data_IF_103314830693
#
_entry.id   IF_103314830693
#
_cell.length_a   1.000
_cell.length_b   1.000
_cell.length_c   1.000
_cell.angle_alpha   90.00
_cell.angle_beta   90.00
_cell.angle_gamma   90.00
#
_symmetry.space_group_name_H-M   'P 1'
#
loop_
_entity.id
_entity.type
_entity.pdbx_description
1 polymer ?
#
# COMPACT_ATOMS: atom_id res chain seq x y z
N UNK A 1 71.96 -8.67 30.46
CA UNK A 1 70.13 -9.30 30.85
C UNK A 1 69.56 -8.35 30.46
N UNK A 2 69.36 -8.73 28.90
CA UNK A 2 68.61 -8.29 27.91
C UNK A 2 66.74 -8.50 28.25
N UNK A 3 66.14 -6.93 28.86
CA UNK A 3 64.80 -7.30 28.82
C UNK A 3 63.81 -6.70 27.58
N UNK A 4 63.29 -8.01 27.26
CA UNK A 4 62.83 -8.17 25.95
C UNK A 4 61.28 -7.63 26.05
N UNK A 5 60.98 -6.18 25.48
CA UNK A 5 59.77 -5.72 25.55
C UNK A 5 58.61 -6.24 24.28
N UNK A 6 57.52 -6.92 24.68
CA UNK A 6 57.11 -7.99 23.91
C UNK A 6 55.77 -6.72 23.79
N UNK A 7 55.60 -6.49 22.31
CA UNK A 7 54.54 -5.04 22.10
C UNK A 7 53.57 -5.81 21.38
N UNK A 8 52.62 -5.92 22.19
CA UNK A 8 51.49 -6.53 22.02
C UNK A 8 50.40 -5.64 21.11
N UNK A 9 50.33 -6.14 19.79
CA UNK A 9 49.13 -5.57 18.69
C UNK A 9 47.98 -5.74 18.94
N UNK A 10 46.95 -4.80 19.86
CA UNK A 10 45.86 -5.19 19.96
C UNK A 10 45.18 -4.53 18.01
N UNK A 11 44.99 -5.41 17.51
CA UNK A 11 44.13 -5.53 16.48
C UNK A 11 42.77 -5.47 16.72
N UNK A 12 42.18 -4.31 16.92
CA UNK A 12 40.42 -4.16 17.06
C UNK A 12 40.18 -4.36 15.45
N UNK A 13 39.67 -5.86 15.71
CA UNK A 13 39.15 -6.39 14.43
C UNK A 13 37.38 -5.91 14.71
N UNK A 14 37.62 -4.39 14.06
CA UNK A 14 36.09 -3.93 13.78
C UNK A 14 35.14 -4.53 12.87
N UNK A 15 34.51 -5.58 13.43
CA UNK A 15 33.36 -6.50 13.25
C UNK A 15 32.22 -5.65 13.01
N UNK A 16 32.38 -4.85 11.18
CA UNK A 16 31.11 -4.43 11.23
C UNK A 16 30.02 -5.55 11.21
N UNK A 17 29.45 -5.56 11.95
CA UNK A 17 28.17 -6.71 12.42
C UNK A 17 27.24 -5.81 10.87
N UNK A 18 27.22 -6.47 9.63
CA UNK A 18 25.97 -6.38 9.20
C UNK A 18 24.99 -6.65 9.64
N UNK A 19 24.03 -6.14 10.30
CA UNK A 19 22.63 -6.41 11.28
C UNK A 19 21.90 -6.47 9.19
N UNK A 20 21.98 -8.06 8.73
CA UNK A 20 21.06 -7.97 7.50
C UNK A 20 19.52 -7.47 8.31
N UNK A 21 19.22 -6.47 7.50
CA UNK A 21 17.90 -6.22 7.82
C UNK A 21 16.81 -7.51 7.16
N UNK A 22 15.91 -8.17 8.16
CA UNK A 22 15.50 -8.97 7.05
C UNK A 22 14.74 -8.73 6.48
N UNK A 23 14.87 -8.84 5.32
CA UNK A 23 14.33 -8.65 3.90
C UNK A 23 12.85 -7.95 3.95
N UNK A 24 12.01 -7.64 4.17
CA UNK A 24 10.22 -7.18 4.09
C UNK A 24 9.43 -8.62 2.93
N UNK A 25 10.39 -8.70 2.38
CA UNK A 25 9.84 -9.92 1.24
C UNK A 25 11.13 -11.14 1.87
N UNK A 26 10.20 -12.56 1.58
CA UNK A 26 11.16 -13.61 1.59
C UNK A 26 11.02 -13.99 0.35
N UNK A 27 10.71 -13.60 -0.85
CA UNK A 27 10.67 -13.98 -2.63
C UNK A 27 10.07 -12.65 -3.33
N UNK A 28 9.91 -12.50 -4.79
CA UNK A 28 9.28 -11.42 -5.11
C UNK A 28 8.27 -11.95 -5.04
N UNK A 29 7.08 -10.60 -4.73
CA UNK A 29 6.02 -10.24 -3.93
C UNK A 29 4.80 -9.93 -4.84
N UNK A 30 3.84 -10.42 -4.54
CA UNK A 30 2.33 -9.94 -5.59
C UNK A 30 1.68 -9.45 -4.74
N UNK A 31 1.75 -7.81 -5.23
CA UNK A 31 0.44 -7.31 -4.30
C UNK A 31 -0.37 -7.08 -5.65
N UNK A 32 -1.77 -7.60 -5.13
CA UNK A 32 -3.08 -7.26 -5.94
C UNK A 32 -3.80 -5.63 -5.82
N UNK A 33 -3.60 -4.79 -6.46
CA UNK A 33 -3.93 -3.34 -6.47
C UNK A 33 -5.59 -3.39 -6.54
N UNK A 34 -5.97 -2.78 -5.00
CA UNK A 34 -7.73 -2.97 -5.16
C UNK A 34 -7.91 -4.33 -5.41
N UNK A 35 -7.44 -5.12 -5.38
CA UNK A 35 -7.58 -6.52 -5.70
C UNK A 35 -7.47 -7.03 -6.77
N UNK A 36 -8.50 -7.46 -7.83
CA UNK A 36 -7.95 -8.12 -8.80
C UNK A 36 -8.84 -7.39 -9.87
N UNK A 37 -8.31 -6.11 -10.11
CA UNK A 37 -9.34 -5.02 -10.50
C UNK A 37 -8.98 -4.71 -11.91
N UNK A 38 -8.42 -5.38 -12.85
CA UNK A 38 -8.41 -5.71 -14.28
C UNK A 38 -9.87 -6.40 -14.54
N UNK A 39 -10.28 -7.16 -13.57
CA UNK A 39 -11.17 -8.25 -14.09
C UNK A 39 -12.78 -7.84 -13.23
N UNK A 40 -12.38 -7.43 -11.91
CA UNK A 40 -13.79 -7.11 -11.56
C UNK A 40 -13.61 -5.34 -10.75
N UNK A 41 -14.20 -5.08 -10.17
CA UNK A 41 -14.67 -3.84 -9.32
C UNK A 41 -13.84 -3.45 -8.29
N UNK A 42 -12.99 -2.37 -8.65
CA UNK A 42 -11.88 -2.07 -7.31
C UNK A 42 -12.60 -1.92 -6.17
N UNK A 43 -11.89 -2.51 -5.19
CA UNK A 43 -12.03 -2.60 -3.76
C UNK A 43 -13.42 -3.13 -3.33
N UNK A 44 -13.63 -4.09 -4.00
CA UNK A 44 -15.18 -4.65 -3.85
C UNK A 44 -14.74 -5.88 -3.37
N UNK A 45 -15.52 -7.09 -2.33
CA UNK A 45 -15.02 -8.21 -1.94
C UNK A 45 -14.68 -8.93 -3.35
N UNK A 46 -15.71 -8.79 -4.42
CA UNK A 46 -15.48 -9.85 -5.65
C UNK A 46 -13.68 -9.76 -6.39
N UNK A 47 -13.59 -8.56 -6.05
CA UNK A 47 -11.81 -8.11 -6.31
C UNK A 47 -11.27 -8.78 -5.82
N UNK A 48 -11.20 -8.81 -4.49
CA UNK A 48 -10.56 -9.43 -3.54
C UNK A 48 -10.49 -11.04 -3.39
N UNK A 49 -11.61 -11.51 -3.41
CA UNK A 49 -11.64 -13.30 -3.61
C UNK A 49 -10.95 -13.16 -5.20
N UNK A 50 -11.21 -13.08 -6.61
CA UNK A 50 -10.67 -13.25 -7.40
C UNK A 50 -9.08 -13.19 -7.14
N UNK A 51 -8.07 -11.93 -6.44
CA UNK A 51 -7.13 -11.67 -6.29
C UNK A 51 -6.44 -13.04 -5.74
N UNK A 52 -7.21 -13.55 -4.31
CA UNK A 52 -6.95 -14.68 -3.63
C UNK A 52 -6.59 -15.60 -4.67
N UNK A 53 -8.01 -15.87 -5.32
CA UNK A 53 -7.70 -17.32 -6.07
C UNK A 53 -6.94 -17.14 -7.35
N UNK A 54 -6.07 -15.44 -7.51
CA UNK A 54 -5.02 -15.80 -8.18
C UNK A 54 -3.93 -15.86 -7.97
N UNK A 55 -3.85 -16.10 -7.02
CA UNK A 55 -2.38 -16.14 -5.77
C UNK A 55 -2.09 -15.05 -5.13
N UNK A 56 -2.66 -14.10 -5.08
CA UNK A 56 -2.28 -12.85 -4.65
C UNK A 56 -1.32 -13.21 -3.25
N UNK A 57 -0.12 -12.38 -3.04
CA UNK A 57 0.69 -12.34 -2.05
C UNK A 57 -0.04 -11.61 -0.92
N UNK A 58 -0.35 -10.07 -0.99
CA UNK A 58 -0.75 -9.12 -0.66
C UNK A 58 -2.26 -8.95 -0.97
N UNK A 59 -3.25 -8.54 -0.29
CA UNK A 59 -4.38 -7.78 -0.93
C UNK A 59 -4.06 -6.05 -0.61
N UNK A 60 -4.44 -5.56 -1.46
CA UNK A 60 -4.10 -3.92 -1.18
C UNK A 60 -4.99 -3.21 -1.12
N UNK A 61 -5.99 -2.14 0.16
CA UNK A 61 -6.85 -1.75 0.11
C UNK A 61 -6.48 0.07 0.47
N UNK A 62 -7.05 0.46 -0.33
CA UNK A 62 -7.47 2.43 0.30
C UNK A 62 -8.42 2.23 1.16
N UNK A 63 -8.00 3.38 2.64
CA UNK A 63 -8.68 3.10 3.30
C UNK A 63 -9.62 4.42 3.15
N UNK A 64 -10.48 4.78 3.54
CA UNK A 64 -11.34 5.97 3.32
C UNK A 64 -12.49 6.28 4.94
N UNK A 65 -12.68 6.92 5.54
CA UNK A 65 -13.39 6.96 6.65
C UNK A 65 -14.71 7.95 6.59
N UNK A 66 -16.17 7.08 7.24
CA UNK A 66 -17.33 7.34 6.94
C UNK A 66 -17.68 8.54 8.16
N UNK A 67 -18.49 9.03 8.46
CA UNK A 67 -18.91 10.23 8.91
C UNK A 67 -19.17 9.71 10.27
N UNK A 68 -19.48 8.08 10.54
CA UNK A 68 -19.44 7.55 12.01
C UNK A 68 -18.20 6.97 12.18
N UNK A 69 -17.40 7.23 11.55
CA UNK A 69 -16.06 6.38 12.05
C UNK A 69 -15.55 4.98 11.74
N UNK A 70 -16.25 4.94 10.82
CA UNK A 70 -15.77 3.55 10.32
C UNK A 70 -14.72 3.23 8.82
N UNK A 71 -14.20 2.84 9.10
CA UNK A 71 -13.38 2.11 7.92
C UNK A 71 -13.66 1.52 6.62
N UNK A 72 -13.76 1.82 5.23
CA UNK A 72 -14.13 1.45 4.13
C UNK A 72 -13.36 1.52 3.24
N UNK A 73 -13.19 0.42 2.60
CA UNK A 73 -12.23 0.30 1.58
C UNK A 73 -12.83 1.10 -0.16
N UNK A 74 -11.75 1.94 -0.02
CA UNK A 74 -12.18 3.06 -1.61
C UNK A 74 -11.39 3.80 -1.99
N UNK A 75 -10.46 4.45 -3.12
CA UNK A 75 -9.66 5.18 -3.50
C UNK A 75 -9.92 6.11 -3.16
N UNK A 76 -11.03 6.95 -3.40
CA UNK A 76 -11.24 8.45 -3.38
C UNK A 76 -11.73 9.07 -2.39
N UNK A 77 -11.73 10.07 -2.26
CA UNK A 77 -12.21 10.89 -0.96
C UNK A 77 -13.66 10.83 -1.30
N UNK A 78 -14.37 10.54 -2.89
CA UNK A 78 -15.61 10.64 -2.78
C UNK A 78 -16.13 9.30 -3.63
N UNK A 79 -17.62 9.74 -3.60
CA UNK A 79 -18.00 8.40 -4.18
C UNK A 79 -18.68 7.79 -5.48
N UNK A 80 -18.69 9.23 -6.16
CA UNK A 80 -19.72 9.48 -7.69
C UNK A 80 -18.32 8.80 -8.55
N UNK A 81 -17.08 8.19 -8.61
CA UNK A 81 -16.64 7.15 -9.72
C UNK A 81 -16.73 6.13 -9.77
N UNK A 82 -16.91 5.31 -8.53
CA UNK A 82 -17.31 4.08 -8.55
C UNK A 82 -18.06 3.23 -7.77
N UNK A 83 -19.18 4.29 -7.86
CA UNK A 83 -20.95 4.03 -6.87
C UNK A 83 -22.16 4.84 -7.72
N UNK A 84 -23.39 4.32 -7.76
CA UNK A 84 -24.13 5.30 -8.12
C UNK A 84 -24.84 6.11 -7.25
N UNK A 85 -24.07 6.80 -6.34
CA UNK A 85 -24.42 8.11 -5.36
C UNK A 85 -24.94 9.18 -5.75
N UNK A 86 -25.06 9.33 -7.30
CA UNK A 86 -25.96 10.27 -7.57
C UNK A 86 -27.12 10.02 -7.90
N UNK A 87 -27.34 9.12 -8.28
CA UNK A 87 -28.98 8.27 -8.18
C UNK A 87 -29.27 8.17 -6.87
N UNK A 88 -28.61 7.84 -6.12
CA UNK A 88 -29.10 7.27 -4.67
C UNK A 88 -29.61 8.67 -3.74
N UNK A 89 -28.53 9.26 -3.94
CA UNK A 89 -28.60 10.62 -3.13
C UNK A 89 -27.58 12.02 -4.04
N UNK A 90 -28.79 12.38 -4.96
CA UNK A 90 -29.03 12.83 -5.89
C UNK A 90 -28.71 14.83 -5.13
N UNK A 91 -28.92 15.17 -4.16
CA UNK A 91 -28.95 16.50 -3.74
C UNK A 91 -28.12 16.35 -2.72
N UNK A 92 -27.18 15.54 -2.48
CA UNK A 92 -26.21 15.33 -0.74
C UNK A 92 -24.77 15.86 -1.35
N UNK A 93 -24.86 16.37 -2.65
CA UNK A 93 -23.16 16.76 -2.82
C UNK A 93 -22.53 17.84 -1.89
N UNK A 94 -21.65 18.08 -2.47
CA UNK A 94 -20.82 19.65 -2.31
C UNK A 94 -20.48 20.14 -3.45
N UNK A 95 -20.32 21.06 -4.17
CA UNK A 95 -19.93 21.92 -5.06
C UNK A 95 -18.64 22.44 -4.88
N UNK A 96 -17.46 21.86 -6.06
CA UNK A 96 -16.02 22.17 -5.75
C UNK A 96 -15.48 22.57 -6.89
N UNK A 97 -15.36 23.73 -6.95
CA UNK A 97 -14.47 23.98 -8.99
C UNK A 97 -15.92 23.78 -9.62
N UNK A 98 -17.28 23.97 -9.31
CA UNK A 98 -18.18 23.40 -10.04
C UNK A 98 -18.22 22.55 -10.22
N UNK A 99 -18.21 21.53 -10.03
CA UNK A 99 -18.40 20.06 -9.89
C UNK A 99 -19.07 19.35 -8.66
N UNK A 100 -19.77 18.56 -8.62
CA UNK A 100 -20.60 18.06 -7.41
C UNK A 100 -19.80 16.84 -7.23
N UNK A 101 -19.64 16.61 -5.77
CA UNK A 101 -18.65 16.18 -4.90
C UNK A 101 -19.46 15.60 -3.76
N UNK A 102 -19.42 14.06 -3.50
CA UNK A 102 -20.23 13.41 -2.45
C UNK A 102 -18.80 12.86 -1.90
N UNK A 103 -18.66 13.49 -0.66
CA UNK A 103 -17.75 12.83 0.28
C UNK A 103 -17.71 11.62 1.09
N UNK A 104 -16.65 10.89 1.08
CA UNK A 104 -17.31 9.24 1.96
C UNK A 104 -17.51 10.02 3.40
N UNK A 105 -16.40 10.78 4.08
CA UNK A 105 -17.13 11.15 5.41
C UNK A 105 -18.46 12.23 5.75
N UNK A 106 -19.14 12.45 4.58
CA UNK A 106 -20.45 13.26 5.12
C UNK A 106 -21.74 11.78 4.71
N UNK A 107 -20.97 10.50 4.37
CA UNK A 107 -22.20 9.57 4.67
C UNK A 107 -21.89 8.26 5.94
N UNK A 108 -22.95 8.09 6.31
CA UNK A 108 -22.67 7.28 7.35
C UNK A 108 -22.83 5.99 6.56
N UNK A 109 -22.15 4.85 7.53
CA UNK A 109 -21.69 3.38 7.11
C UNK A 109 -23.45 2.85 6.00
N UNK A 110 -23.93 3.16 6.67
CA UNK A 110 -25.67 2.43 6.54
C UNK A 110 -25.85 3.11 4.91
N UNK A 111 -25.61 3.91 4.55
CA UNK A 111 -25.87 5.15 3.74
C UNK A 111 -25.02 4.14 2.38
N UNK A 112 -23.94 4.39 2.48
CA UNK A 112 -22.92 4.09 1.90
C UNK A 112 -23.28 1.90 1.70
N UNK A 113 -24.01 1.60 2.35
CA UNK A 113 -23.96 0.28 2.50
C UNK A 113 -25.49 0.05 1.23
N UNK A 114 -26.00 1.16 0.78
CA UNK A 114 -27.29 1.03 -0.15
C UNK A 114 -26.61 1.34 -1.89
N UNK A 115 -25.67 1.91 -1.62
CA UNK A 115 -25.07 2.50 -3.10
C UNK A 115 -24.28 0.69 -3.66
N UNK A 116 -24.58 0.83 -5.06
CA UNK A 116 -23.91 -0.17 -6.00
C UNK A 116 -22.78 0.22 -6.44
N UNK A 117 -22.01 -0.57 -5.90
CA UNK A 117 -20.46 -0.43 -6.52
C UNK A 117 -19.64 -1.05 -7.51
N UNK A 118 -20.54 -2.05 -8.33
CA UNK A 118 -19.70 -2.85 -9.38
C UNK A 118 -20.74 -2.59 -10.59
N UNK A 119 -21.72 -2.21 -10.62
CA UNK A 119 -22.46 -1.55 -12.34
C UNK A 119 -21.63 -0.87 -13.11
N UNK A 120 -21.10 -0.02 -12.19
CA UNK A 120 -20.02 1.23 -13.09
C UNK A 120 -18.87 0.17 -13.96
N UNK A 121 -18.48 -0.53 -13.65
CA UNK A 121 -17.26 -1.49 -14.24
C UNK A 121 -17.88 -2.77 -14.85
N UNK A 122 -18.58 -3.24 -14.59
CA UNK A 122 -19.80 -4.02 -15.80
C UNK A 122 -20.99 -4.62 -14.80
N UNK A 123 -21.85 -4.64 -16.13
CA UNK A 123 -22.97 -5.22 -15.05
C UNK A 123 -23.93 -6.38 -14.49
N UNK A 124 -22.42 -7.01 -14.93
CA UNK A 124 -22.64 -8.89 -14.11
C UNK A 124 -22.58 -8.21 -12.76
N UNK A 125 -21.90 -7.62 -12.26
CA UNK A 125 -21.40 -7.04 -10.50
C UNK A 125 -22.48 -6.50 -10.59
N UNK A 126 -23.40 -5.86 -10.80
CA UNK A 126 -24.77 -4.85 -9.83
C UNK A 126 -24.92 -5.55 -9.08
N UNK A 127 -24.94 -4.68 -7.57
CA UNK A 127 -25.53 -4.79 -6.31
C UNK A 127 -23.90 -5.25 -5.64
N UNK A 128 -22.80 -5.32 -6.26
CA UNK A 128 -21.45 -5.41 -5.43
C UNK A 128 -21.76 -3.82 -4.66
N UNK A 129 -21.03 -4.15 -3.18
CA UNK A 129 -21.24 -3.16 -2.20
C UNK A 129 -19.48 -2.53 -2.06
N UNK A 130 -19.53 -1.26 -1.53
CA UNK A 130 -18.40 -0.93 -0.84
C UNK A 130 -17.76 -1.45 0.66
N UNK A 131 -17.40 -2.59 0.50
CA UNK A 131 -16.64 -3.07 1.64
C UNK A 131 -16.09 -2.16 2.97
N UNK A 132 -16.91 -2.08 4.27
CA UNK A 132 -15.84 -2.24 5.45
C UNK A 132 -14.76 -2.67 5.21
N UNK A 133 -13.43 -1.91 5.92
CA UNK A 133 -12.45 -2.87 6.19
C UNK A 133 -12.32 -3.99 6.86
N UNK A 134 -12.88 -4.40 8.26
CA UNK A 134 -13.02 -5.49 8.77
C UNK A 134 -14.19 -6.43 7.47
N UNK A 135 -14.86 -6.62 6.89
CA UNK A 135 -15.01 -7.39 5.78
C UNK A 135 -13.84 -7.94 4.92
N UNK A 136 -13.26 -6.43 4.50
CA UNK A 136 -11.88 -7.14 3.90
C UNK A 136 -10.69 -7.92 4.80
N UNK A 137 -10.75 -7.85 6.03
CA UNK A 137 -10.01 -8.39 6.78
C UNK A 137 -10.19 -10.12 7.10
N UNK A 138 -11.41 -9.94 6.93
CA UNK A 138 -12.47 -11.42 7.33
C UNK A 138 -12.10 -12.51 6.18
N UNK A 139 -12.76 -11.76 4.96
CA UNK A 139 -12.39 -12.26 3.82
C UNK A 139 -10.80 -12.88 3.37
N UNK A 140 -9.73 -11.94 3.50
CA UNK A 140 -8.45 -11.93 3.75
C UNK A 140 -7.79 -12.67 4.10
N UNK A 141 -8.19 -12.60 5.49
CA UNK A 141 -7.43 -13.47 7.01
C UNK A 141 -6.84 -15.17 6.37
N UNK A 142 -5.71 -15.74 6.93
CA UNK A 142 -5.51 -16.56 6.67
C UNK A 142 -4.95 -17.22 5.61
N UNK A 143 -4.82 -15.94 4.02
CA UNK A 143 -4.97 -16.71 2.90
C UNK A 143 -3.78 -15.74 2.16
N UNK A 144 -4.19 -14.50 2.77
CA UNK A 144 -3.19 -13.58 1.88
C UNK A 144 -2.59 -12.68 3.43
N UNK A 145 -1.79 -11.56 2.82
CA UNK A 145 -1.38 -10.50 3.87
C UNK A 145 -2.17 -9.43 3.33
N UNK A 146 -2.08 -8.41 4.29
CA UNK A 146 -2.97 -7.13 3.96
C UNK A 146 -2.06 -5.61 3.77
N UNK A 147 -2.59 -5.32 2.94
CA UNK A 147 -1.76 -3.67 2.63
C UNK A 147 -2.40 -2.63 2.29
N UNK A 148 -3.29 -2.25 3.40
CA UNK A 148 -4.11 -0.63 3.74
C UNK A 148 -2.98 0.06 3.57
N UNK A 149 -3.39 1.58 2.77
CA UNK A 149 -3.13 2.66 2.65
C UNK A 149 -3.78 3.66 3.47
N UNK A 150 -3.45 4.44 4.20
CA UNK A 150 -4.42 5.80 4.78
C UNK A 150 -4.42 6.67 3.55
N UNK A 151 -4.95 7.02 3.39
CA UNK A 151 -6.14 8.02 2.07
C UNK A 151 -6.01 8.89 3.11
N UNK A 152 -5.12 10.33 2.25
CA UNK A 152 -5.36 11.63 2.95
C UNK A 152 -5.96 11.87 3.97
N UNK A 153 -4.72 11.13 5.18
CA UNK A 153 -5.07 11.40 6.40
C UNK A 153 -5.21 12.72 7.28
N UNK A 154 -4.42 13.76 5.82
CA UNK A 154 -4.34 15.39 6.62
C UNK A 154 -6.38 15.80 6.31
N UNK A 155 -6.58 15.33 5.27
CA UNK A 155 -8.06 15.81 5.37
C UNK A 155 -8.82 15.17 6.51
N UNK A 156 -8.78 13.80 7.01
CA UNK A 156 -9.55 13.28 7.80
C UNK A 156 -8.87 14.24 9.17
N UNK A 157 -7.67 14.31 9.55
CA UNK A 157 -7.61 15.65 10.70
C UNK A 157 -8.23 16.63 10.69
N UNK A 158 -8.47 17.43 9.47
CA UNK A 158 -9.27 18.44 9.20
C UNK A 158 -10.98 18.57 9.76
N UNK A 159 -11.26 17.08 9.84
CA UNK A 159 -12.50 16.65 10.38
C UNK A 159 -12.54 16.43 11.43
N UNK A 160 -11.47 15.73 12.25
CA UNK A 160 -11.75 15.71 13.82
C UNK A 160 -11.14 13.74 13.76
N UNK A 161 -10.46 13.38 12.39
CA UNK A 161 -10.72 11.85 12.61
C UNK A 161 -9.05 11.72 12.90
N UNK A 162 -8.54 10.86 13.44
CA UNK A 162 -7.44 10.32 13.46
C UNK A 162 -7.40 8.75 12.98
N UNK A 163 -6.97 8.79 11.43
CA UNK A 163 -7.03 7.70 10.75
C UNK A 163 -5.71 7.19 11.48
N UNK A 164 -4.48 7.07 11.72
CA UNK A 164 -3.51 6.37 11.88
C UNK A 164 -4.17 5.44 13.08
N UNK A 165 -4.85 6.12 14.44
CA UNK A 165 -5.66 5.66 15.87
C UNK A 165 -6.77 4.45 15.13
N UNK A 166 -7.79 4.76 14.00
CA UNK A 166 -8.32 4.01 13.85
C UNK A 166 -8.06 2.59 13.31
N UNK A 167 -7.43 3.02 12.03
CA UNK A 167 -6.19 1.75 11.39
C UNK A 167 -5.59 0.85 12.49
N UNK A 168 -4.91 1.80 13.35
CA UNK A 168 -4.41 0.65 14.55
C UNK A 168 -4.82 -0.05 15.46
N UNK A 169 -6.16 0.76 15.78
CA UNK A 169 -7.50 -0.05 16.66
C UNK A 169 -7.67 -1.24 16.17
N UNK A 170 -8.35 -1.03 14.85
CA UNK A 170 -8.76 -1.85 14.06
C UNK A 170 -7.62 -3.55 13.48
N UNK A 171 -6.28 -3.18 13.70
CA UNK A 171 -5.66 -4.22 13.88
C UNK A 171 -5.17 -4.58 14.95
N UNK A 172 -5.78 -3.91 15.98
CA UNK A 172 -5.45 -4.74 17.51
C UNK A 172 -6.50 -5.51 17.82
N UNK A 173 -8.12 -5.04 17.13
CA UNK A 173 -8.77 -5.30 18.00
C UNK A 173 -9.02 -7.00 16.89
N UNK A 174 -8.22 -7.25 15.47
CA UNK A 174 -8.08 -7.90 14.97
C UNK A 174 -6.84 -9.18 15.30
N UNK A 175 -5.73 -8.77 16.39
CA UNK A 175 -5.04 -9.50 16.50
C UNK A 175 -3.92 -9.38 15.52
N UNK A 176 -4.03 -8.58 14.92
CA UNK A 176 -3.34 -8.81 13.09
C UNK A 176 -1.99 -7.87 13.25
N UNK A 177 -0.60 -7.81 12.65
CA UNK A 177 -0.42 -9.09 12.08
C UNK A 177 -0.45 -10.43 12.94
N UNK A 178 -0.43 -11.11 12.01
CA UNK A 178 -0.08 -13.05 12.31
C UNK A 178 1.09 -13.34 11.59
N UNK A 179 1.09 -14.73 12.12
CA UNK A 179 1.71 -15.46 11.00
C UNK A 179 1.34 -15.81 9.50
N UNK A 180 -0.06 -15.62 9.32
CA UNK A 180 -0.91 -15.85 8.31
C UNK A 180 -1.20 -15.09 7.58
N UNK A 181 -1.12 -13.82 7.99
CA UNK A 181 -1.84 -12.48 7.82
C UNK A 181 -1.32 -11.19 7.97
N UNK A 182 0.41 -10.77 7.33
CA UNK A 182 1.15 -10.52 7.69
C UNK A 182 0.93 -8.93 7.11
N UNK A 183 0.52 -8.01 7.44
CA UNK A 183 0.12 -6.64 7.95
C UNK A 183 1.44 -5.52 7.06
N UNK A 184 1.12 -4.78 6.07
CA UNK A 184 2.35 -3.85 5.73
C UNK A 184 1.20 -2.15 5.38
N UNK A 185 1.34 -1.14 6.50
CA UNK A 185 0.78 0.09 6.29
C UNK A 185 1.47 0.92 5.00
N UNK A 186 0.67 1.63 4.24
CA UNK A 186 1.47 2.49 3.46
C UNK A 186 0.77 4.14 3.30
N UNK A 187 1.68 4.93 2.84
CA UNK A 187 0.86 6.18 2.89
C UNK A 187 1.91 6.97 1.92
N UNK A 188 1.06 7.86 1.28
CA UNK A 188 1.69 9.20 0.73
C UNK A 188 2.19 10.81 1.70
N UNK A 189 1.47 9.91 3.03
CA UNK A 189 2.04 11.13 4.08
C UNK A 189 2.95 11.10 4.64
N UNK A 190 4.21 11.06 4.75
CA UNK A 190 5.55 11.10 5.53
C UNK A 190 4.77 11.19 7.17
N UNK A 191 4.25 11.46 7.38
CA UNK A 191 3.87 12.58 8.72
C UNK A 191 2.86 11.19 9.14
N UNK A 192 2.29 10.63 8.30
CA UNK A 192 1.32 10.04 8.99
C UNK A 192 1.88 8.57 9.48
N UNK A 193 3.00 8.41 8.29
CA UNK A 193 4.01 7.50 9.05
C UNK A 193 5.00 7.58 10.06
N UNK A 194 5.15 8.67 9.94
CA UNK A 194 5.78 9.19 11.62
C UNK A 194 5.02 9.24 12.73
N UNK A 195 3.70 9.22 12.32
CA UNK A 195 2.88 9.76 13.86
C UNK A 195 2.74 8.56 13.75
N UNK A 196 2.48 7.62 13.07
CA UNK A 196 2.31 5.95 13.56
C UNK A 196 4.01 5.16 14.10
N UNK A 197 5.07 5.76 13.57
CA UNK A 197 6.58 5.07 14.10
C UNK A 197 6.41 5.53 15.65
N UNK A 198 7.11 6.98 15.50
CA UNK A 198 7.09 7.54 16.61
C UNK A 198 6.39 7.87 18.02
N UNK A 199 4.86 8.53 18.12
CA UNK A 199 4.34 8.30 18.73
C UNK A 199 3.15 7.44 18.96
N UNK A 200 2.70 6.98 17.79
CA UNK A 200 1.81 5.87 18.60
C UNK A 200 2.71 4.29 18.72
N UNK A 201 3.78 4.29 18.44
CA UNK A 201 5.11 3.32 18.82
C UNK A 201 4.68 1.92 17.74
N UNK A 202 4.14 1.95 16.64
CA UNK A 202 3.46 0.36 16.11
C UNK A 202 4.90 -0.18 15.90
N UNK A 203 4.49 -1.27 15.67
CA UNK A 203 5.53 -2.38 15.30
C UNK A 203 5.29 -2.70 13.70
N UNK A 204 4.12 -2.79 13.29
CA UNK A 204 3.66 -3.04 12.17
C UNK A 204 4.46 -2.22 11.30
N UNK A 205 5.07 -3.03 10.14
CA UNK A 205 5.98 -2.66 8.95
C UNK A 205 5.14 -1.18 8.44
N UNK A 206 6.03 -0.05 7.64
CA UNK A 206 5.30 1.00 7.12
C UNK A 206 5.93 1.13 5.75
N UNK A 207 5.12 1.69 4.88
CA UNK A 207 5.88 1.82 3.53
C UNK A 207 5.59 3.31 3.07
N UNK A 208 6.30 3.71 2.59
CA UNK A 208 6.16 5.13 2.02
C UNK A 208 6.12 4.94 0.88
N UNK A 209 4.85 5.55 -0.10
CA UNK A 209 4.28 5.63 -0.85
C UNK A 209 5.12 6.66 -1.75
N UNK A 210 5.67 6.93 -3.30
CA UNK A 210 6.34 8.32 -3.79
C UNK A 210 5.75 8.70 -5.13
N UNK A 211 5.06 9.43 -5.04
CA UNK A 211 4.55 10.42 -6.11
C UNK A 211 5.84 11.13 -7.11
N UNK A 212 5.86 11.37 -8.66
CA UNK A 212 6.29 12.21 -9.39
C UNK A 212 6.66 13.68 -8.42
N UNK A 213 5.44 14.30 -7.84
CA UNK A 213 5.62 15.63 -7.09
C UNK A 213 6.93 15.15 -5.79
N UNK A 214 7.37 14.09 -5.23
CA UNK A 214 7.71 14.13 -3.83
C UNK A 214 9.35 13.09 -4.37
N UNK A 215 9.34 13.60 -5.26
CA UNK A 215 10.42 12.74 -5.97
C UNK A 215 11.97 12.63 -5.34
N UNK A 216 11.97 13.77 -4.08
CA UNK A 216 12.99 14.06 -3.54
C UNK A 216 13.07 12.76 -2.62
N UNK A 217 12.13 12.54 -2.47
CA UNK A 217 12.44 11.23 -1.23
C UNK A 217 13.18 10.04 -1.80
N UNK A 218 13.86 10.12 -3.26
CA UNK A 218 14.59 8.87 -3.80
C UNK A 218 15.83 9.24 -3.79
N UNK A 219 16.73 10.53 -3.08
CA UNK A 219 18.00 11.09 -2.87
C UNK A 219 18.37 10.01 -1.96
N UNK A 220 19.28 9.85 -2.21
CA UNK A 220 20.22 9.18 -0.59
C UNK A 220 19.99 9.88 0.83
N UNK A 221 19.94 11.42 0.96
CA UNK A 221 19.16 12.21 2.28
C UNK A 221 17.71 11.58 2.37
N UNK A 222 16.64 11.61 1.44
CA UNK A 222 15.72 10.93 1.30
C UNK A 222 15.12 10.11 1.89
N UNK A 223 15.95 9.21 1.21
CA UNK A 223 15.91 7.60 1.41
C UNK A 223 16.36 7.25 3.07
N UNK A 224 17.73 7.66 3.29
CA UNK A 224 17.74 7.95 5.08
C UNK A 224 16.81 8.61 5.93
N UNK A 225 16.23 9.63 5.23
CA UNK A 225 15.28 10.06 6.00
C UNK A 225 13.56 9.23 6.27
N UNK A 226 13.40 7.98 5.32
CA UNK A 226 12.48 7.98 5.21
C UNK A 226 12.95 6.23 6.28
N UNK A 227 14.13 5.57 5.92
CA UNK A 227 14.71 4.76 6.63
C UNK A 227 14.48 4.59 8.44
N UNK A 228 14.10 6.00 8.77
CA UNK A 228 13.55 6.39 9.93
C UNK A 228 12.34 6.02 10.72
N UNK A 229 11.18 5.77 9.68
CA UNK A 229 9.97 5.34 10.21
C UNK A 229 9.43 4.32 9.23
N UNK A 230 10.37 4.00 8.09
CA UNK A 230 9.70 3.19 7.13
C UNK A 230 10.55 1.87 7.08
N UNK A 231 10.28 0.73 6.27
CA UNK A 231 10.92 -0.60 6.17
C UNK A 231 10.45 -0.71 4.61
N UNK A 232 10.26 0.74 3.66
CA UNK A 232 10.17 0.11 2.22
C UNK A 232 9.65 1.59 1.58
N UNK A 233 10.12 1.35 0.39
CA UNK A 233 9.22 2.84 -0.32
C UNK A 233 8.61 1.94 -1.65
N UNK A 234 7.35 2.58 -1.83
CA UNK A 234 6.59 2.41 -2.83
C UNK A 234 6.63 3.76 -4.07
N UNK A 235 7.77 3.64 -4.89
CA UNK A 235 7.77 4.76 -5.93
C UNK A 235 6.50 4.28 -7.12
N UNK A 236 6.08 5.63 -7.55
CA UNK A 236 5.33 5.39 -8.89
C UNK A 236 6.85 4.81 -9.99
N UNK A 237 5.98 3.63 -10.25
CA UNK A 237 6.92 2.89 -11.51
C UNK A 237 7.52 3.80 -12.42
N UNK A 238 7.25 4.97 -12.68
CA UNK A 238 7.60 6.07 -13.88
C UNK A 238 8.63 6.59 -13.15
N UNK A 239 8.88 6.71 -11.96
CA UNK A 239 10.35 6.91 -11.02
C UNK A 239 11.27 5.98 -11.28
N UNK A 240 11.09 5.04 -11.39
CA UNK A 240 12.25 4.09 -11.44
C UNK A 240 12.73 3.09 -12.55
N UNK A 241 11.90 3.53 -13.54
CA UNK A 241 12.06 2.48 -14.92
C UNK A 241 12.90 3.50 -15.24
N UNK A 242 13.72 2.23 -15.73
CA UNK A 242 15.21 2.67 -16.27
C UNK A 242 16.04 2.60 -15.56
N UNK A 243 16.01 2.65 -14.18
CA UNK A 243 16.83 3.51 -13.23
C UNK A 243 17.42 2.47 -12.15
N UNK A 244 18.12 1.45 -12.33
CA UNK A 244 18.41 0.34 -11.39
C UNK A 244 19.34 0.73 -10.26
N UNK A 245 20.10 1.84 -10.53
CA UNK A 245 21.04 2.41 -9.47
C UNK A 245 19.97 3.17 -8.24
N UNK A 246 18.74 3.58 -8.57
CA UNK A 246 17.79 3.91 -7.84
C UNK A 246 17.20 2.58 -7.10
N UNK A 247 16.85 1.90 -7.76
CA UNK A 247 16.48 0.55 -6.37
C UNK A 247 17.79 0.05 -5.92
N UNK A 248 18.60 0.27 -6.17
CA UNK A 248 19.89 -0.75 -5.78
C UNK A 248 20.36 0.72 -4.51
N UNK A 249 20.18 2.04 -4.46
CA UNK A 249 20.48 3.15 -3.85
C UNK A 249 20.08 2.68 -2.26
N UNK A 250 18.03 2.44 -2.55
CA UNK A 250 17.28 1.88 -1.99
C UNK A 250 17.44 1.05 -0.79
N UNK A 251 18.32 -0.04 -1.17
CA UNK A 251 18.54 -1.78 -1.04
C UNK A 251 19.67 -0.92 -0.14
N UNK A 252 20.82 -0.15 -0.61
CA UNK A 252 22.32 -0.04 0.34
C UNK A 252 21.33 0.59 1.74
N UNK A 253 20.49 1.26 1.60
CA UNK A 253 19.73 1.86 2.68
C UNK A 253 19.29 0.93 3.56
N UNK A 254 18.63 -0.31 3.03
CA UNK A 254 18.32 -1.02 3.54
C UNK A 254 16.44 -0.63 3.63
N UNK A 255 15.99 -0.60 2.48
CA UNK A 255 15.10 0.20 2.05
C UNK A 255 14.38 -1.01 1.03
N UNK A 256 13.26 -1.60 0.73
CA UNK A 256 12.57 -2.64 -0.06
C UNK A 256 11.78 -1.60 -0.78
N UNK A 257 11.88 -1.85 -2.08
CA UNK A 257 11.14 -1.24 -3.35
C UNK A 257 9.99 -2.12 -4.08
N UNK A 258 8.74 -1.28 -3.53
CA UNK A 258 7.53 -2.04 -4.16
C UNK A 258 6.65 -0.61 -5.02
N UNK A 259 7.34 -0.72 -6.39
CA UNK A 259 6.49 -0.06 -7.55
C UNK A 259 5.19 -0.24 -7.48
N UNK A 260 4.37 0.94 -7.80
CA UNK A 260 2.96 0.82 -8.73
C UNK A 260 2.64 1.84 -9.46
N UNK A 261 1.75 1.14 -10.49
CA UNK A 261 1.23 0.42 -10.56
C UNK A 261 0.97 -0.54 -12.09
N UNK A 262 1.36 -2.06 -12.29
CA UNK A 262 1.69 -2.77 -13.52
C UNK A 262 0.17 -3.18 -13.80
N UNK A 263 0.26 -2.30 -14.91
CA UNK A 263 -1.32 -3.57 -15.67
C UNK A 263 -1.40 -3.01 -17.06
N UNK A 264 -2.24 -3.96 -18.05
CA UNK A 264 -2.02 -4.03 -19.14
C UNK A 264 -2.51 -2.43 -19.97
N UNK A 265 -3.20 -1.60 -19.51
CA UNK A 265 -3.12 -0.45 -19.93
C UNK A 265 -1.98 0.63 -20.28
N UNK A 266 -1.45 0.56 -18.82
CA UNK A 266 -0.18 1.22 -18.81
C UNK A 266 1.17 0.58 -18.77
N UNK A 267 1.11 -0.70 -19.43
CA UNK A 267 2.42 -1.50 -19.64
C UNK A 267 3.46 -0.77 -20.83
N UNK A 268 2.48 0.10 -21.04
CA UNK A 268 4.32 1.29 -21.94
C UNK A 268 4.36 0.37 -23.27
N UNK A 269 5.97 0.13 -23.24
CA UNK A 269 6.74 -0.19 -24.05
C UNK A 269 6.61 -2.21 -24.15
N UNK A 270 6.01 -2.91 -23.12
CA UNK A 270 6.27 -3.97 -22.72
C UNK A 270 5.19 -4.74 -23.78
N UNK A 271 4.82 -5.73 -24.38
CA UNK A 271 3.74 -6.60 -24.99
C UNK A 271 2.69 -6.91 -23.62
N UNK A 272 2.67 -7.09 -22.77
CA UNK A 272 2.36 -7.37 -21.65
C UNK A 272 2.13 -6.99 -20.22
N UNK A 273 1.56 -6.77 -19.20
CA UNK A 273 1.44 -6.84 -17.83
C UNK A 273 2.58 -7.85 -17.40
N UNK A 274 2.44 -8.95 -17.52
CA UNK A 274 3.32 -9.92 -17.72
C UNK A 274 5.03 -9.73 -17.71
N UNK A 275 5.03 -9.17 -19.01
CA UNK A 275 6.66 -8.92 -19.49
C UNK A 275 7.14 -7.50 -18.42
N UNK A 276 6.29 -6.71 -17.99
CA UNK A 276 6.76 -5.56 -17.23
C UNK A 276 6.98 -6.07 -16.08
N UNK A 277 5.88 -6.60 -15.73
CA UNK A 277 6.57 -7.07 -13.98
C UNK A 277 7.65 -7.88 -14.19
N UNK A 278 8.26 -8.87 -15.53
CA UNK A 278 9.64 -9.86 -15.33
C UNK A 278 10.95 -8.40 -15.37
N UNK A 279 10.35 -7.56 -16.16
CA UNK A 279 11.45 -6.38 -15.99
C UNK A 279 11.45 -5.90 -14.56
N UNK A 280 10.75 -5.52 -14.65
CA UNK A 280 10.80 -4.61 -12.76
C UNK A 280 11.37 -5.34 -11.65
N UNK A 281 10.95 -6.28 -11.50
CA UNK A 281 11.37 -8.15 -10.34
C UNK A 281 12.42 -8.43 -10.91
N UNK A 282 12.94 -8.59 -12.34
CA UNK A 282 14.10 -9.30 -12.17
C UNK A 282 15.42 -8.52 -12.96
N UNK A 283 14.68 -7.25 -13.78
CA UNK A 283 16.14 -6.58 -14.45
C UNK A 283 16.48 -5.57 -13.39
N UNK A 284 15.41 -4.74 -12.89
CA UNK A 284 15.62 -4.03 -12.08
C UNK A 284 15.80 -4.22 -10.79
N UNK A 285 15.36 -5.40 -10.56
CA UNK A 285 15.69 -5.92 -9.11
C UNK A 285 14.72 -5.48 -7.84
N UNK A 286 13.34 -4.97 -8.12
CA UNK A 286 12.48 -4.53 -7.36
C UNK A 286 11.71 -5.92 -6.08
N UNK A 287 11.44 -5.98 -4.86
CA UNK A 287 10.88 -6.51 -4.03
C UNK A 287 9.82 -7.25 -3.98
N UNK A 288 8.74 -6.19 -4.74
CA UNK A 288 7.31 -6.42 -4.82
C UNK A 288 6.87 -5.80 -6.09
N UNK A 289 5.52 -5.78 -6.70
CA UNK A 289 4.55 -5.09 -7.60
C UNK A 289 3.86 -4.82 -7.34
N UNK A 290 3.02 -3.63 -7.45
CA UNK A 290 1.75 -3.62 -7.32
C UNK A 290 1.18 -3.92 -8.89
N UNK A 291 -0.04 -4.74 -8.78
CA UNK A 291 -0.42 -4.77 -10.42
C UNK A 291 -2.19 -5.08 -10.10
N UNK A 292 -2.74 -4.24 -11.75
CA UNK A 292 -4.19 -4.47 -11.43
C UNK A 292 -4.40 -6.48 -12.19
N UNK A 293 -3.48 -6.99 -12.32
CA UNK A 293 -3.72 -8.31 -13.57
C UNK A 293 -2.40 -9.67 -12.41
N UNK A 294 -2.96 -9.95 -11.02
CA UNK A 294 -2.63 -11.20 -10.75
C UNK A 294 -2.43 -11.68 -10.89
N UNK A 295 -2.87 -12.68 -12.10
CA UNK A 295 -2.88 -13.84 -13.11
C UNK A 295 -1.46 -13.46 -13.34
N UNK A 296 -1.26 -12.57 -14.07
CA UNK A 296 -0.19 -12.91 -14.84
C UNK A 296 1.68 -12.21 -14.13
N UNK A 297 1.23 -12.28 -13.32
CA UNK A 297 2.18 -12.47 -12.06
C UNK A 297 3.17 -13.21 -11.97
N UNK A 298 4.71 -13.20 -12.20
CA UNK A 298 5.64 -14.30 -13.02
C UNK A 298 6.29 -14.66 -12.00
N UNK A 299 5.89 -15.43 -11.67
CA UNK A 299 6.36 -17.00 -10.37
C UNK A 299 7.18 -17.30 -11.29
N UNK A 300 8.53 -17.68 -10.50
CA UNK A 300 9.60 -18.37 -10.69
C UNK A 300 9.54 -19.87 -9.81
#
# INVERSE_FOLDING_TARGET
MKMLKTLTLLFIAMMLLFIAVPAQYKQKTLVAHRGASAYAPEHTLEAYRLALQQGADYVEQDLQITKDGVLVCLHDLTLERTTNVEEVFPDRFKLENGNKRWYVSDFMLAEIKQLDAGSWFDKKFAGAKVPTWQEAIDLVRGKAGLYPETKGPEVYGSRGFDMEKLVLAQLRKNKLPDKKTPVLIQSFSPESLRKMKVELKTKVPLVLLISPPQREWLTAEGLQKAKSFAVGIGPAKSLVDGKPELVKLAHDTGLSVTPYTSNEKTKGRFASAREEMQYFLYTLGVDALFTDNPDQFPRK
#
